data_IF_538155212968
#
_entry.id   IF_538155212968
#
_cell.length_a   1.000
_cell.length_b   1.000
_cell.length_c   1.000
_cell.angle_alpha   90.00
_cell.angle_beta   90.00
_cell.angle_gamma   90.00
#
_symmetry.space_group_name_H-M   'P 1'
#
loop_
_entity.id
_entity.type
_entity.pdbx_description
1 polymer ?
#
# COMPACT_ATOMS: atom_id res chain seq x y z
N UNK A 1 -6.33 -7.97 -11.24
CA UNK A 1 -7.08 -8.17 -10.07
C UNK A 1 -5.75 -7.53 -8.85
N UNK A 2 -6.02 -7.53 -7.62
CA UNK A 2 -5.99 -7.20 -6.45
C UNK A 2 -4.31 -7.96 -6.00
N UNK A 3 -4.53 -8.87 -6.64
CA UNK A 3 -3.27 -10.02 -6.66
C UNK A 3 -1.98 -9.37 -7.70
N UNK A 4 -2.39 -8.94 -8.86
CA UNK A 4 -1.46 -8.59 -9.52
C UNK A 4 -0.84 -6.90 -9.35
N UNK A 5 -1.33 -6.43 -8.27
CA UNK A 5 -0.59 -5.18 -8.24
C UNK A 5 0.64 -5.46 -7.37
N UNK A 6 1.68 -4.57 -7.76
CA UNK A 6 3.05 -4.53 -7.41
C UNK A 6 3.14 -4.05 -6.29
N UNK A 7 4.33 -4.77 -5.26
CA UNK A 7 4.66 -4.67 -4.08
C UNK A 7 5.55 -3.62 -3.97
N UNK A 8 5.40 -2.64 -2.64
CA UNK A 8 6.70 -1.81 -2.87
C UNK A 8 7.41 -2.11 -1.34
N UNK A 9 8.89 -2.18 -2.14
CA UNK A 9 9.93 -2.70 -1.03
C UNK A 9 10.93 -0.79 -0.84
N UNK A 10 10.92 0.18 -1.50
CA UNK A 10 11.55 1.18 -1.56
C UNK A 10 12.64 0.87 -2.45
N UNK A 11 12.77 -0.08 -2.61
CA UNK A 11 14.32 0.04 -3.67
C UNK A 11 14.58 1.51 -4.47
N UNK A 12 15.75 1.86 -5.05
CA UNK A 12 15.98 2.78 -6.10
C UNK A 12 15.47 3.06 -7.38
N UNK A 13 14.64 1.89 -8.15
CA UNK A 13 14.28 1.57 -8.85
C UNK A 13 12.65 1.82 -8.87
N UNK A 14 12.50 1.40 -7.55
CA UNK A 14 10.76 2.00 -7.73
C UNK A 14 10.49 3.70 -6.93
N UNK A 15 9.31 3.81 -7.94
CA UNK A 15 8.91 5.19 -7.54
C UNK A 15 7.28 4.82 -6.87
N UNK A 16 7.65 5.60 -5.47
CA UNK A 16 6.57 5.64 -5.03
C UNK A 16 5.53 6.25 -5.37
N UNK A 17 5.44 7.30 -5.47
CA UNK A 17 4.47 8.60 -5.74
C UNK A 17 3.55 7.57 -7.28
N UNK A 18 4.20 6.74 -8.06
CA UNK A 18 3.47 6.38 -9.17
C UNK A 18 3.29 4.91 -9.28
N UNK A 19 4.06 4.42 -7.71
CA UNK A 19 3.23 2.94 -6.93
C UNK A 19 2.08 3.44 -5.85
N UNK A 20 1.70 4.19 -5.06
CA UNK A 20 0.64 4.91 -4.71
C UNK A 20 -0.33 5.34 -5.76
N UNK A 21 -0.46 6.05 -6.63
CA UNK A 21 -1.40 5.87 -8.04
C UNK A 21 -1.94 4.91 -8.45
N UNK A 22 -1.20 4.19 -8.66
CA UNK A 22 -1.66 2.45 -9.72
C UNK A 22 -2.15 1.88 -8.40
N UNK A 23 -1.88 1.92 -6.65
CA UNK A 23 -2.42 1.05 -6.13
C UNK A 23 -4.09 1.76 -5.42
N UNK A 24 -4.05 3.12 -5.50
CA UNK A 24 -5.06 4.01 -5.43
C UNK A 24 -6.50 4.02 -6.30
N UNK A 25 -5.74 3.87 -7.77
CA UNK A 25 -6.86 3.75 -8.69
C UNK A 25 -7.19 1.90 -8.64
N UNK A 26 -6.47 0.90 -8.81
CA UNK A 26 -6.79 -0.18 -8.08
C UNK A 26 -7.51 -0.40 -7.42
N UNK A 27 -7.77 -0.08 -5.82
CA UNK A 27 -8.72 0.38 -4.75
C UNK A 27 -10.03 1.12 -5.27
N UNK A 28 -9.78 1.62 -5.78
CA UNK A 28 -11.30 2.77 -6.57
C UNK A 28 -12.24 1.98 -7.33
N UNK A 29 -11.02 0.92 -8.53
CA UNK A 29 -11.78 0.18 -9.37
C UNK A 29 -12.51 -1.24 -8.64
N UNK A 30 -11.98 -1.21 -7.24
CA UNK A 30 -12.57 -2.82 -6.43
C UNK A 30 -13.85 -1.61 -5.17
N UNK A 31 -13.84 -1.15 -5.62
CA UNK A 31 -14.61 0.48 -4.62
C UNK A 31 -14.00 -0.08 -3.23
N UNK A 32 -12.86 -0.05 -2.49
CA UNK A 32 -12.48 -0.61 -1.32
C UNK A 32 -12.30 0.86 -1.19
N UNK A 33 -12.69 1.09 -0.08
CA UNK A 33 -13.21 2.42 0.64
C UNK A 33 -11.86 2.34 1.69
N UNK A 34 -11.64 3.73 1.95
CA UNK A 34 -10.27 4.47 2.63
C UNK A 34 -10.29 3.80 3.74
N UNK A 35 -11.02 3.85 4.55
CA UNK A 35 -11.19 2.34 5.80
C UNK A 35 -10.34 1.26 5.50
N UNK A 36 -11.33 0.48 4.62
CA UNK A 36 -10.65 -0.77 4.14
C UNK A 36 -9.26 -0.77 3.46
N UNK A 37 -8.72 0.42 2.75
CA UNK A 37 -7.09 0.79 1.54
C UNK A 37 -6.62 0.53 3.48
N UNK A 38 -6.69 1.18 4.54
CA UNK A 38 -5.82 1.48 5.36
C UNK A 38 -5.35 0.01 6.14
N UNK A 39 -6.25 -0.67 5.97
CA UNK A 39 -6.22 -1.93 6.47
C UNK A 39 -5.45 -2.83 5.42
N UNK A 40 -5.46 -2.87 4.60
CA UNK A 40 -4.65 -3.50 3.60
C UNK A 40 -3.67 -3.14 2.74
N UNK A 41 -3.26 -1.90 2.97
CA UNK A 41 -1.95 -1.36 2.46
C UNK A 41 -1.00 -1.74 2.84
N UNK A 42 -0.63 -2.43 4.23
CA UNK A 42 0.94 -3.16 4.56
C UNK A 42 1.00 -4.52 4.14
N UNK A 43 -0.35 -4.98 3.23
CA UNK A 43 0.19 -5.77 2.39
C UNK A 43 0.44 -6.40 0.83
N UNK A 44 0.84 -4.77 0.58
CA UNK A 44 1.05 -4.25 -0.53
C UNK A 44 2.71 -3.67 -0.64
N UNK A 45 2.87 -3.97 0.60
CA UNK A 45 4.42 -3.46 1.37
C UNK A 45 5.25 -4.48 1.81
N UNK A 46 6.74 -4.44 1.53
CA UNK A 46 7.17 -4.98 1.82
C UNK A 46 8.84 -4.71 2.11
N UNK A 47 9.40 -5.43 3.55
CA UNK A 47 10.61 -4.86 3.65
C UNK A 47 10.64 -3.60 4.79
N UNK A 48 11.65 -2.77 4.67
CA UNK A 48 11.63 -1.42 5.19
C UNK A 48 10.49 -0.64 5.12
N UNK A 49 9.55 -0.46 3.82
CA UNK A 49 8.36 0.13 4.48
C UNK A 49 7.03 -0.08 5.47
N UNK A 50 6.95 -1.61 4.57
CA UNK A 50 6.24 -2.22 5.61
C UNK A 50 5.93 -2.49 7.08
N UNK A 51 7.71 -2.54 7.69
CA UNK A 51 8.16 -2.35 9.10
C UNK A 51 7.96 -1.04 9.49
N UNK A 52 8.05 0.02 8.85
CA UNK A 52 7.61 1.49 9.11
C UNK A 52 6.62 1.89 9.25
N UNK A 53 5.54 1.16 8.33
CA UNK A 53 3.85 0.92 8.05
C UNK A 53 3.44 0.93 9.57
N UNK A 54 4.07 -0.55 9.66
CA UNK A 54 3.30 -1.39 11.02
C UNK A 54 3.68 -0.75 12.34
N UNK A 55 4.89 0.20 12.73
CA UNK A 55 5.18 0.70 13.64
C UNK A 55 4.55 2.28 13.70
N UNK A 56 4.61 2.75 12.63
CA UNK A 56 3.47 4.12 12.42
C UNK A 56 2.36 3.65 12.82
N UNK A 57 1.23 2.64 12.43
CA UNK A 57 0.06 2.61 11.55
C UNK A 57 -0.52 2.60 13.18
N UNK A 58 -0.07 2.68 14.42
CA UNK A 58 -0.60 2.95 15.62
C UNK A 58 -1.59 4.14 16.16
N UNK A 59 -1.99 4.31 15.22
CA UNK A 59 -3.04 5.74 15.93
C UNK A 59 -4.50 6.02 15.69
N UNK A 60 -4.90 4.56 15.60
CA UNK A 60 -6.38 4.33 15.57
C UNK A 60 -6.60 3.27 16.90
N UNK A 61 -5.89 3.04 17.99
CA UNK A 61 -6.37 2.63 19.28
C UNK A 61 -7.26 3.66 19.84
#
# INVERSE_FOLDING_TARGET
TLEQTPKFSGKPDQDADEWMKDLTATFRMAEITEVQALNIVPTFLEGHPKQWFNENNTTFE
#
